data_IF_460440692372
#
_entry.id   IF_460440692372
#
_cell.length_a   1.000
_cell.length_b   1.000
_cell.length_c   1.000
_cell.angle_alpha   90.00
_cell.angle_beta   90.00
_cell.angle_gamma   90.00
#
_symmetry.space_group_name_H-M   'P 1'
#
loop_
_entity.id
_entity.type
_entity.pdbx_description
1 polymer ?
#
# COMPACT_ATOMS: atom_id res chain seq x y z
N UNK A 1 -11.53 0.56 -54.11
CA UNK A 1 -11.25 -0.60 -52.77
C UNK A 1 -9.87 -0.43 -51.75
N UNK A 2 -10.16 0.58 -50.87
CA UNK A 2 -9.41 0.78 -49.36
C UNK A 2 -10.67 0.92 -48.18
N UNK A 3 -10.58 0.02 -47.34
CA UNK A 3 -11.50 -0.32 -46.30
C UNK A 3 -10.37 0.19 -45.06
N UNK A 4 -10.31 1.58 -44.98
CA UNK A 4 -9.86 2.01 -43.72
C UNK A 4 -10.51 1.36 -42.72
N UNK A 5 -9.75 0.95 -41.87
CA UNK A 5 -9.72 0.61 -40.70
C UNK A 5 -10.58 1.71 -39.41
N UNK A 6 -11.90 1.51 -38.74
CA UNK A 6 -12.49 2.51 -37.86
C UNK A 6 -11.50 2.41 -37.00
N UNK A 7 -10.55 3.36 -35.78
CA UNK A 7 -10.39 2.76 -34.68
C UNK A 7 -11.75 2.19 -33.82
N UNK A 8 -10.90 0.67 -33.68
CA UNK A 8 -12.59 -0.15 -32.58
C UNK A 8 -12.83 0.23 -31.32
N UNK A 9 -14.16 0.82 -31.78
CA UNK A 9 -14.97 0.67 -30.73
C UNK A 9 -14.63 -0.31 -29.18
N UNK A 10 -13.47 0.63 -28.49
CA UNK A 10 -13.47 -0.10 -27.17
C UNK A 10 -14.26 0.07 -26.49
N UNK A 11 -15.22 -0.83 -26.36
CA UNK A 11 -15.94 -0.72 -24.91
C UNK A 11 -15.62 -1.28 -23.74
N UNK A 12 -15.41 -0.27 -23.17
CA UNK A 12 -14.38 -0.44 -21.50
C UNK A 12 -15.84 -1.65 -20.68
N UNK A 13 -16.02 -2.85 -21.04
CA UNK A 13 -16.71 -3.52 -19.76
C UNK A 13 -15.73 -3.71 -18.73
N UNK A 14 -16.08 -2.71 -18.15
CA UNK A 14 -15.31 -2.84 -16.10
C UNK A 14 -15.71 -3.88 -15.71
N UNK A 15 -15.06 -4.85 -15.90
CA UNK A 15 -15.59 -6.05 -15.02
C UNK A 15 -14.81 -5.80 -13.60
N UNK A 16 -15.76 -6.30 -12.37
CA UNK A 16 -15.21 -5.47 -11.06
C UNK A 16 -14.52 -7.16 -10.77
N UNK A 17 -13.38 -7.02 -10.64
CA UNK A 17 -12.48 -7.83 -10.29
C UNK A 17 -12.01 -8.03 -8.65
N UNK A 18 -12.89 -9.35 -8.13
CA UNK A 18 -12.34 -9.84 -6.72
C UNK A 18 -11.21 -9.48 -6.30
N UNK A 19 -10.98 -8.10 -5.12
CA UNK A 19 -9.77 -8.17 -4.83
C UNK A 19 -9.24 -7.16 -5.45
N UNK A 20 -9.30 -6.69 -6.13
CA UNK A 20 -8.93 -5.51 -6.94
C UNK A 20 -9.56 -4.07 -6.22
N UNK A 21 -10.82 -3.99 -5.75
CA UNK A 21 -11.40 -2.57 -4.87
C UNK A 21 -10.39 -3.30 -3.41
N UNK A 22 -9.15 -2.08 -3.56
CA UNK A 22 -8.32 -1.42 -3.12
C UNK A 22 -8.83 -0.07 -2.30
N UNK A 23 -8.75 -0.32 -0.94
CA UNK A 23 -9.15 1.30 0.32
C UNK A 23 -7.65 1.63 0.81
N UNK A 24 -7.66 2.96 0.93
CA UNK A 24 -6.74 3.49 1.99
C UNK A 24 -7.14 3.41 3.25
N UNK A 25 -5.99 2.52 3.82
CA UNK A 25 -5.72 1.92 5.45
C UNK A 25 -4.87 3.01 5.83
N UNK A 26 -3.93 4.23 5.33
CA UNK A 26 -3.05 4.92 6.22
C UNK A 26 -2.59 5.10 4.78
N UNK A 27 -1.40 6.51 5.57
CA UNK A 27 -0.71 7.57 4.55
C UNK A 27 0.58 7.71 5.45
N UNK A 28 1.68 7.87 4.99
CA UNK A 28 2.73 8.50 5.24
C UNK A 28 3.72 9.37 4.52
N UNK A 29 4.28 10.12 5.01
CA UNK A 29 5.14 10.98 4.56
C UNK A 29 6.45 10.49 3.72
N UNK A 30 7.01 9.14 4.38
CA UNK A 30 7.97 8.46 3.72
C UNK A 30 7.72 7.22 3.43
N UNK A 31 8.51 6.88 2.55
CA UNK A 31 8.40 5.50 1.88
C UNK A 31 8.83 4.42 3.18
N UNK A 32 9.62 4.74 3.96
CA UNK A 32 10.39 3.82 4.67
C UNK A 32 9.16 3.30 5.67
N UNK A 33 8.65 4.26 6.27
CA UNK A 33 7.58 3.93 7.62
C UNK A 33 6.34 3.74 6.84
N UNK A 34 6.32 3.76 5.42
CA UNK A 34 4.84 3.17 4.46
C UNK A 34 5.61 1.54 4.27
N UNK A 35 6.57 1.00 4.30
CA UNK A 35 6.66 -0.18 3.90
C UNK A 35 7.00 -0.97 5.64
N UNK A 36 7.22 -0.09 6.64
CA UNK A 36 7.34 -0.64 8.14
C UNK A 36 6.16 -1.04 8.35
N UNK A 37 5.17 -0.16 7.88
CA UNK A 37 3.74 -0.24 8.33
C UNK A 37 3.12 -1.35 7.56
N UNK A 38 3.59 -1.60 6.38
CA UNK A 38 3.08 -2.90 5.29
C UNK A 38 3.29 -3.69 5.63
N UNK A 39 4.77 -4.02 6.33
CA UNK A 39 5.74 -5.45 6.79
C UNK A 39 4.60 -5.70 8.62
N UNK A 40 4.29 -5.22 8.93
CA UNK A 40 3.14 -5.20 9.99
C UNK A 40 1.68 -5.78 9.42
N UNK A 41 1.44 -5.09 8.97
CA UNK A 41 0.22 -5.28 8.00
C UNK A 41 0.75 -6.84 7.37
N UNK A 42 1.46 -6.97 6.58
CA UNK A 42 1.38 -8.14 5.72
C UNK A 42 1.53 -9.81 6.86
N UNK A 43 2.62 -9.20 8.11
CA UNK A 43 2.50 -10.33 8.87
C UNK A 43 1.09 -10.66 9.86
N UNK A 44 0.62 -9.62 10.02
CA UNK A 44 -0.55 -9.56 10.52
C UNK A 44 -2.38 -10.55 9.85
N UNK A 45 -1.49 -10.32 8.55
CA UNK A 45 -2.19 -11.58 7.25
C UNK A 45 -3.09 -10.57 6.45
N UNK A 46 -2.89 -9.39 6.74
CA UNK A 46 -3.16 -8.42 5.84
C UNK A 46 -2.80 -8.01 4.24
N UNK A 47 -3.03 -8.30 3.15
CA UNK A 47 -2.53 -8.21 2.16
C UNK A 47 -2.49 -6.86 1.33
N UNK A 48 -1.50 -6.09 2.04
CA UNK A 48 -0.91 -4.52 1.88
C UNK A 48 -0.31 -4.56 1.06
N UNK A 49 -0.92 -3.00 -0.16
CA UNK A 49 -0.38 -3.36 -1.39
C UNK A 49 0.42 -1.25 -0.79
N UNK A 50 1.72 -1.06 -0.95
CA UNK A 50 2.02 0.31 -1.28
C UNK A 50 1.80 1.26 -2.69
N UNK A 51 1.58 2.59 -2.15
CA UNK A 51 1.13 3.07 -3.43
C UNK A 51 2.30 4.49 -3.16
N UNK A 52 2.84 4.99 -4.59
CA UNK A 52 3.02 6.04 -5.01
C UNK A 52 4.53 6.52 -3.89
N UNK A 53 5.14 5.11 -3.43
CA UNK A 53 6.27 5.56 -2.71
C UNK A 53 7.30 5.66 -4.01
N UNK A 54 7.40 4.96 -5.24
CA UNK A 54 8.47 5.53 -5.94
C UNK A 54 8.45 7.16 -6.17
N UNK A 55 7.71 7.36 -6.65
CA UNK A 55 7.59 8.93 -6.65
C UNK A 55 7.80 9.85 -5.86
N UNK A 56 7.38 9.79 -4.41
CA UNK A 56 7.51 10.07 -3.08
C UNK A 56 9.71 9.84 -2.94
N UNK A 57 9.86 8.59 -2.97
CA UNK A 57 11.30 8.20 -3.21
C UNK A 57 12.33 9.23 -4.20
N UNK A 58 11.67 9.50 -5.22
CA UNK A 58 12.22 10.05 -6.06
C UNK A 58 12.61 11.85 -5.75
N UNK A 59 11.34 12.44 -5.38
CA UNK A 59 11.29 13.44 -4.39
C UNK A 59 10.22 13.72 -3.56
N UNK A 60 11.19 13.68 -2.83
CA UNK A 60 9.91 13.94 -1.17
C UNK A 60 9.12 14.86 -0.97
N UNK A 61 9.82 16.01 -1.35
CA UNK A 61 9.05 16.66 -1.88
C UNK A 61 7.58 17.24 -2.44
N UNK A 62 6.96 16.23 -3.10
CA UNK A 62 5.89 16.02 -4.15
C UNK A 62 5.06 15.32 -3.13
N UNK A 63 5.35 14.77 -1.84
CA UNK A 63 4.48 13.85 -1.38
C UNK A 63 3.51 14.45 -1.12
N UNK A 64 3.52 15.73 -0.28
CA UNK A 64 1.79 16.63 -0.29
C UNK A 64 0.98 16.60 -1.65
N UNK A 65 1.87 16.68 -2.73
CA UNK A 65 1.01 17.17 -3.68
C UNK A 65 0.19 15.80 -4.12
N UNK A 66 0.69 14.61 -3.70
CA UNK A 66 0.39 13.64 -4.11
C UNK A 66 -0.59 12.83 -2.86
N UNK A 67 -0.60 13.29 -1.63
CA UNK A 67 -1.37 13.45 -0.49
C UNK A 67 -0.51 11.54 -0.06
N UNK A 68 0.52 11.59 0.45
CA UNK A 68 1.63 10.91 0.45
C UNK A 68 1.62 9.68 0.09
N UNK A 69 2.44 8.93 0.81
CA UNK A 69 2.49 7.19 -0.13
C UNK A 69 1.08 6.83 0.69
N UNK A 70 0.97 5.87 0.15
CA UNK A 70 -0.86 5.52 0.50
C UNK A 70 -0.27 3.76 1.02
N UNK A 71 -0.66 3.23 1.69
CA UNK A 71 -0.77 1.83 2.01
C UNK A 71 -2.84 1.24 1.64
N UNK A 72 -2.96 0.62 0.99
CA UNK A 72 -4.26 -0.13 0.10
C UNK A 72 -4.36 -1.58 0.75
N UNK A 73 -5.49 -1.96 1.12
CA UNK A 73 -6.09 -3.00 1.58
C UNK A 73 -7.27 -3.27 0.62
N UNK A 74 -7.76 -4.67 0.37
CA UNK A 74 -9.41 -5.17 -0.08
C UNK A 74 -10.65 -5.46 1.18
N UNK A 75 -11.05 -4.86 1.05
CA UNK A 75 -12.82 -4.31 1.52
C UNK A 75 -12.56 -4.98 2.95
N UNK A 76 -12.52 -6.49 2.63
CA UNK A 76 -12.43 -7.63 4.15
C UNK A 76 -11.63 -7.05 5.17
N UNK A 77 -10.28 -7.07 4.76
CA UNK A 77 -9.62 -6.22 6.20
C UNK A 77 -9.47 -5.71 6.37
N UNK A 78 -10.32 -4.40 6.53
CA UNK A 78 -10.62 -3.08 6.83
C UNK A 78 -10.68 -2.98 8.61
N UNK A 79 -10.74 -4.02 9.07
CA UNK A 79 -11.24 -3.53 10.54
C UNK A 79 -10.04 -4.32 11.03
N UNK A 80 -9.44 -5.52 10.74
CA UNK A 80 -7.62 -6.14 10.80
C UNK A 80 -6.96 -5.25 10.40
N UNK A 81 -7.22 -4.19 9.45
CA UNK A 81 -5.99 -3.47 9.15
C UNK A 81 -5.83 -2.33 10.21
N UNK A 82 -6.64 -1.86 10.41
CA UNK A 82 -7.44 -0.78 11.38
C UNK A 82 -6.66 -1.30 12.89
N UNK A 83 -6.83 -2.53 13.49
CA UNK A 83 -6.70 -2.69 14.95
C UNK A 83 -4.83 -3.39 14.58
N UNK A 84 -4.35 -3.62 13.04
CA UNK A 84 -2.80 -3.92 13.55
C UNK A 84 -2.17 -1.76 13.21
N UNK A 85 -2.86 -1.31 12.73
CA UNK A 85 -2.41 -0.13 12.54
C UNK A 85 -2.36 0.79 13.68
N UNK A 86 -3.93 0.47 14.68
CA UNK A 86 -3.72 1.06 16.09
C UNK A 86 -2.45 0.39 17.27
N UNK A 87 -2.43 -0.81 16.93
CA UNK A 87 -1.06 -1.41 17.84
C UNK A 87 0.22 -1.10 17.61
N UNK A 88 0.98 -0.78 16.11
CA UNK A 88 1.64 0.24 15.84
C UNK A 88 2.10 1.34 16.08
N UNK A 89 1.42 1.85 16.29
CA UNK A 89 0.69 3.48 16.72
C UNK A 89 1.10 3.27 18.32
N UNK A 90 0.46 2.67 19.18
CA UNK A 90 0.93 2.34 20.83
C UNK A 90 2.31 1.45 20.74
N UNK A 91 3.29 1.39 19.61
CA UNK A 91 4.36 0.92 19.98
C UNK A 91 4.35 -0.39 19.86
N UNK A 92 3.55 -0.76 20.23
CA UNK A 92 2.97 -2.88 20.27
C UNK A 92 4.37 -3.71 19.40
N UNK A 93 4.91 -2.89 18.29
CA UNK A 93 5.95 -3.53 17.51
C UNK A 93 6.95 -3.17 17.90
N UNK A 94 7.54 -2.43 18.84
CA UNK A 94 8.69 -1.87 19.34
C UNK A 94 9.81 -2.95 19.53
N UNK A 95 10.62 -2.96 18.83
CA UNK A 95 11.75 -4.21 19.36
C UNK A 95 12.88 -3.51 20.67
N UNK A 96 12.85 -4.37 21.82
CA UNK A 96 13.93 -3.84 22.73
C UNK A 96 15.32 -3.63 22.19
N UNK A 97 15.88 -2.96 22.42
CA UNK A 97 17.42 -2.61 22.25
C UNK A 97 18.15 -3.47 22.70
N UNK A 98 18.35 -4.75 23.02
CA UNK A 98 18.55 -6.02 23.58
C UNK A 98 18.22 -7.02 22.48
N UNK A 99 17.37 -6.70 21.92
CA UNK A 99 16.89 -7.52 20.90
C UNK A 99 17.62 -8.46 20.17
N UNK A 100 17.90 -9.75 20.53
CA UNK A 100 19.16 -10.61 19.41
C UNK A 100 17.83 -10.74 17.88
N UNK A 101 18.93 -10.15 17.23
CA UNK A 101 18.30 -10.53 15.71
C UNK A 101 19.36 -11.82 15.10
N UNK A 102 20.06 -12.39 15.80
CA UNK A 102 21.13 -13.56 15.51
C UNK A 102 21.92 -12.87 14.54
N UNK A 103 22.74 -13.44 13.74
CA UNK A 103 23.91 -13.30 13.09
C UNK A 103 23.64 -13.10 11.84
N UNK A 104 24.06 -11.92 10.84
CA UNK A 104 23.82 -11.96 9.32
C UNK A 104 24.48 -13.18 8.52
N UNK A 105 23.49 -13.70 7.92
CA UNK A 105 23.89 -15.04 7.15
C UNK A 105 24.76 -14.47 5.59
#
# INVERSE_FOLDING_TARGET
>A
MEHLLRPADVTMEAESLPGRDLFVVAKCMVPTDAYLLQGCLAAGGVPAVVADANHVQADLLIAPALGGVRILAPACYLAQAEEIIAAYERGEYALDDNADVGDPI
#
